data_IF_448842956063
#
_entry.id   IF_448842956063
#
_cell.length_a   1.000
_cell.length_b   1.000
_cell.length_c   1.000
_cell.angle_alpha   90.00
_cell.angle_beta   90.00
_cell.angle_gamma   90.00
#
_symmetry.space_group_name_H-M   'P 1'
#
loop_
_entity.id
_entity.type
_entity.pdbx_description
1 polymer ?
#
# COMPACT_ATOMS: atom_id res chain seq x y z
N UNK A 1 6.47 5.48 14.26
CA UNK A 1 5.24 4.38 14.01
C UNK A 1 3.90 6.06 12.95
N UNK A 2 3.48 6.75 14.26
CA UNK A 2 2.60 8.21 14.26
C UNK A 2 3.45 9.09 13.03
N UNK A 3 4.41 9.25 13.10
CA UNK A 3 5.02 9.99 12.15
C UNK A 3 5.07 9.41 10.48
N UNK A 4 5.45 8.00 10.73
CA UNK A 4 5.48 7.38 9.64
C UNK A 4 3.88 7.11 8.76
N UNK A 5 3.08 6.43 9.54
CA UNK A 5 1.84 6.17 8.98
C UNK A 5 1.11 8.09 8.73
N UNK A 6 1.24 9.10 9.03
CA UNK A 6 1.08 10.18 8.91
C UNK A 6 1.83 10.99 7.32
N UNK A 7 3.07 10.91 7.32
CA UNK A 7 3.49 11.06 6.44
C UNK A 7 3.22 10.05 4.90
N UNK A 8 3.01 8.91 5.36
CA UNK A 8 3.01 7.62 4.45
C UNK A 8 1.63 8.22 3.57
N UNK A 9 0.26 8.45 4.32
CA UNK A 9 -1.02 8.87 4.05
C UNK A 9 -1.02 9.99 3.45
N UNK A 10 -0.70 11.01 3.82
CA UNK A 10 0.13 12.36 3.03
C UNK A 10 0.70 12.29 1.24
N UNK A 11 1.72 11.57 1.55
CA UNK A 11 2.10 11.05 0.43
C UNK A 11 1.27 10.00 -0.89
N UNK A 12 0.58 9.12 -0.19
CA UNK A 12 -0.32 8.23 -1.23
C UNK A 12 -1.58 9.40 -1.32
N UNK A 13 -2.15 9.95 -0.63
CA UNK A 13 -3.25 10.55 -1.02
C UNK A 13 -3.13 11.87 -1.91
N UNK A 14 -1.60 12.26 -2.19
CA UNK A 14 -1.05 13.07 -3.42
C UNK A 14 -1.03 11.90 -4.43
N UNK A 15 -0.82 10.76 -4.74
CA UNK A 15 -0.86 10.11 -6.33
C UNK A 15 -2.24 9.28 -6.01
N UNK A 16 -2.87 9.11 -5.34
CA UNK A 16 -4.75 8.39 -5.60
C UNK A 16 -5.10 8.60 -3.55
N UNK A 17 -6.68 8.36 -4.06
CA UNK A 17 -7.16 8.31 -2.98
C UNK A 17 -6.86 7.11 -2.01
N UNK A 18 -6.61 7.37 -1.07
CA UNK A 18 -6.12 6.47 0.32
C UNK A 18 -6.33 6.42 1.72
N UNK A 19 -7.10 5.02 1.92
CA UNK A 19 -7.46 5.05 3.46
C UNK A 19 -6.41 4.83 4.30
N UNK A 20 -6.57 5.58 5.10
CA UNK A 20 -5.68 5.27 6.95
C UNK A 20 -6.61 4.56 7.69
N UNK A 21 -6.24 2.95 6.87
CA UNK A 21 -7.34 1.58 7.81
C UNK A 21 -7.72 1.34 6.22
N UNK A 22 -8.46 -0.51 7.16
CA UNK A 22 -8.65 -1.44 5.80
C UNK A 22 -10.19 -1.17 5.55
N UNK A 23 -10.37 -1.77 4.45
CA UNK A 23 -11.98 -0.70 3.51
C UNK A 23 -12.82 -1.51 3.95
N UNK A 24 -14.15 -0.56 4.09
CA UNK A 24 -15.39 -1.28 4.03
C UNK A 24 -15.51 -2.23 3.55
N UNK A 25 -16.35 -3.30 4.52
CA UNK A 25 -16.99 -4.58 3.06
C UNK A 25 -17.84 -4.23 2.03
N UNK A 26 -18.46 -2.71 2.39
CA UNK A 26 -19.46 -2.17 1.24
C UNK A 26 -19.07 -1.20 0.37
N UNK A 27 -17.27 -0.73 0.44
CA UNK A 27 -17.00 -0.35 -0.17
C UNK A 27 -17.22 0.37 -1.91
N UNK A 28 -17.84 1.12 -2.11
CA UNK A 28 -18.36 1.69 -3.44
C UNK A 28 -17.45 1.79 -4.45
N UNK A 29 -17.44 0.25 -4.96
CA UNK A 29 -16.20 -0.37 -6.48
C UNK A 29 -17.19 0.80 -8.05
N UNK A 30 -18.52 1.20 -7.49
CA UNK A 30 -19.25 1.70 -8.72
C UNK A 30 -18.10 3.02 -8.97
N UNK A 31 -18.35 4.14 -8.07
CA UNK A 31 -17.34 5.40 -8.17
C UNK A 31 -16.27 5.32 -7.89
N UNK A 32 -15.79 4.39 -7.03
CA UNK A 32 -13.98 4.41 -6.54
C UNK A 32 -13.46 2.95 -7.47
N UNK A 33 -12.92 2.88 -8.61
CA UNK A 33 -12.74 1.80 -9.80
C UNK A 33 -11.51 1.31 -8.60
N UNK A 34 -10.85 1.59 -8.08
CA UNK A 34 -10.13 1.01 -7.37
C UNK A 34 -9.49 1.41 -5.47
N UNK A 35 -9.73 1.01 -4.65
CA UNK A 35 -9.64 1.32 -2.93
C UNK A 35 -8.09 1.13 -2.89
N UNK A 36 -7.56 1.58 -1.99
CA UNK A 36 -6.66 1.81 -1.54
C UNK A 36 -6.47 2.05 -0.43
N UNK A 37 -6.03 1.25 1.20
CA UNK A 37 -5.11 1.48 2.37
C UNK A 37 -3.90 1.12 2.21
N UNK A 38 -3.24 1.25 3.41
CA UNK A 38 -2.04 0.89 4.25
C UNK A 38 -2.22 0.62 5.24
N UNK A 39 -1.05 -0.36 5.88
CA UNK A 39 -0.83 -0.71 7.58
C UNK A 39 0.27 -0.65 7.77
N UNK A 40 1.03 -0.60 8.89
CA UNK A 40 2.06 -0.29 9.42
C UNK A 40 2.23 -1.01 10.51
N UNK A 41 3.65 -2.14 10.45
CA UNK A 41 3.90 -2.80 11.70
C UNK A 41 5.65 -2.68 11.69
N UNK A 42 5.28 -2.92 12.96
CA UNK A 42 6.83 -2.89 14.03
C UNK A 42 7.45 -4.29 13.93
N UNK A 43 8.20 -3.96 12.61
CA UNK A 43 9.06 -5.32 12.67
C UNK A 43 10.12 -6.18 13.45
N UNK A 44 10.57 -4.98 14.57
CA UNK A 44 11.16 -5.20 15.43
C UNK A 44 12.45 -6.05 15.32
N UNK A 45 13.29 -5.90 13.99
CA UNK A 45 14.12 -6.56 13.45
C UNK A 45 15.60 -5.70 14.51
N UNK A 46 16.17 -6.84 15.04
CA UNK A 46 17.45 -6.69 15.74
C UNK A 46 18.48 -5.80 15.21
N UNK A 47 18.78 -5.70 13.92
CA UNK A 47 20.08 -5.94 12.79
C UNK A 47 19.64 -4.32 12.46
N UNK A 48 18.73 -3.61 12.16
CA UNK A 48 18.96 -2.34 11.51
C UNK A 48 17.63 -1.42 12.56
N UNK A 49 18.28 -0.24 13.26
CA UNK A 49 17.75 0.68 14.19
C UNK A 49 16.56 1.07 13.35
N UNK A 50 15.25 0.66 13.58
CA UNK A 50 13.59 0.52 13.53
C UNK A 50 13.28 0.77 12.55
N UNK A 51 13.04 -1.02 11.56
CA UNK A 51 12.53 -1.11 10.24
C UNK A 51 11.36 -1.39 11.04
N UNK A 52 10.20 -1.06 9.73
CA UNK A 52 8.95 -0.67 10.02
C UNK A 52 8.66 -1.45 8.48
N UNK A 53 7.57 -2.66 8.40
CA UNK A 53 7.15 -3.32 7.41
C UNK A 53 5.68 -2.27 7.14
N UNK A 54 5.58 -1.97 5.55
CA UNK A 54 4.36 -1.18 5.22
C UNK A 54 3.40 -2.21 4.37
N UNK A 55 2.60 -2.38 4.19
CA UNK A 55 1.74 -3.15 3.77
C UNK A 55 0.67 -2.25 2.99
N UNK A 56 0.94 -2.04 1.47
CA UNK A 56 0.24 -1.04 0.65
C UNK A 56 -1.10 -1.75 0.01
N UNK A 57 -2.56 -1.62 0.50
CA UNK A 57 -2.95 -3.24 -0.40
C UNK A 57 -4.04 -1.98 -1.15
N UNK A 58 -4.18 -2.85 -2.40
CA UNK A 58 -5.01 -2.17 -3.24
C UNK A 58 -5.79 -3.17 -4.06
N UNK A 59 -7.68 -3.12 -3.83
CA UNK A 59 -8.71 -3.64 -4.46
C UNK A 59 -9.64 -2.95 -5.46
N UNK A 60 -9.80 -4.03 -6.41
CA UNK A 60 -10.43 -3.41 -7.30
C UNK A 60 -11.60 -4.75 -7.86
N UNK A 61 -12.75 -4.17 -8.52
CA UNK A 61 -13.74 -5.06 -9.30
C UNK A 61 -12.49 -6.15 -10.59
N UNK A 62 -12.78 -7.16 -10.59
CA UNK A 62 -11.99 -7.76 -11.87
C UNK A 62 -12.37 -6.69 -13.40
N UNK A 63 -13.08 -6.29 -13.35
CA UNK A 63 -13.65 -5.57 -14.80
C UNK A 63 -12.84 -4.21 -14.67
N UNK A 64 -12.14 -4.16 -13.58
CA UNK A 64 -11.19 -3.01 -13.39
C UNK A 64 -9.91 -3.27 -13.29
N UNK A 65 -9.34 -4.04 -13.36
CA UNK A 65 -8.12 -5.03 -13.20
C UNK A 65 -7.12 -4.36 -13.66
N UNK A 66 -7.48 -3.79 -14.96
CA UNK A 66 -6.37 -2.79 -15.94
C UNK A 66 -5.92 -1.43 -14.90
N UNK A 67 -6.68 -0.72 -14.27
CA UNK A 67 -6.91 0.48 -13.81
C UNK A 67 -6.24 -0.18 -12.32
N UNK A 68 -6.84 -1.23 -11.49
CA UNK A 68 -5.65 -1.71 -10.29
C UNK A 68 -4.62 -1.55 -10.95
N UNK A 69 -3.60 -2.72 -11.77
CA UNK A 69 -2.29 -2.59 -12.34
C UNK A 69 -1.41 -1.24 -12.38
N UNK A 70 -2.35 -0.36 -13.11
CA UNK A 70 -2.03 0.95 -13.75
C UNK A 70 -1.67 1.83 -12.55
N UNK A 71 -2.57 2.05 -11.26
CA UNK A 71 -2.10 2.39 -10.01
C UNK A 71 -0.75 2.00 -9.00
N UNK A 72 -1.35 0.51 -9.24
CA UNK A 72 0.02 -0.51 -8.80
C UNK A 72 1.42 0.07 -9.18
N UNK A 73 1.62 -0.01 -10.20
CA UNK A 73 2.82 0.44 -11.26
C UNK A 73 2.85 1.76 -10.51
N UNK A 74 2.13 3.09 -10.75
CA UNK A 74 2.00 4.08 -10.80
C UNK A 74 3.06 4.47 -9.12
N UNK A 75 2.28 3.33 -7.88
CA UNK A 75 2.54 3.42 -6.66
C UNK A 75 4.45 2.99 -6.45
N UNK A 76 4.27 1.82 -7.17
CA UNK A 76 5.76 1.03 -6.89
C UNK A 76 6.50 1.83 -7.58
N UNK A 77 6.69 2.61 -8.55
CA UNK A 77 7.54 4.00 -9.14
C UNK A 77 7.60 4.89 -8.14
N UNK A 78 6.40 5.19 -7.07
CA UNK A 78 6.63 6.63 -6.52
C UNK A 78 7.49 5.95 -5.27
N UNK A 79 7.37 5.10 -4.66
CA UNK A 79 7.94 4.60 -3.41
C UNK A 79 8.95 3.42 -3.38
N UNK A 80 9.04 2.93 -4.29
CA UNK A 80 10.12 1.87 -4.43
C UNK A 80 11.45 2.19 -4.76
N UNK A 81 12.80 1.70 -3.44
CA UNK A 81 13.82 2.72 -3.36
C UNK A 81 14.09 4.07 -3.30
N UNK A 82 13.13 4.87 -2.91
CA UNK A 82 13.18 6.29 -2.53
C UNK A 82 12.80 6.73 -1.11
N UNK A 83 13.36 7.62 -0.49
CA UNK A 83 13.27 8.69 0.51
C UNK A 83 11.89 9.34 0.44
N UNK A 84 11.38 9.24 1.45
CA UNK A 84 10.19 10.48 1.85
C UNK A 84 9.94 10.40 2.96
N UNK A 85 10.48 11.97 3.48
CA UNK A 85 10.26 12.93 4.63
C UNK A 85 10.92 11.91 5.94
N UNK A 86 11.98 11.58 4.99
CA UNK A 86 13.61 10.94 6.13
C UNK A 86 13.13 9.98 6.16
N UNK A 87 12.09 8.64 5.91
CA UNK A 87 12.31 7.52 5.76
C UNK A 87 12.71 6.90 4.28
N UNK A 88 13.42 5.99 4.37
CA UNK A 88 13.91 5.10 3.75
C UNK A 88 13.09 4.00 3.19
N UNK A 89 12.50 3.73 1.73
CA UNK A 89 11.45 2.71 1.63
C UNK A 89 12.26 1.61 0.69
N UNK A 90 12.31 0.46 0.71
CA UNK A 90 12.99 -0.50 0.17
C UNK A 90 12.09 -1.83 0.14
N UNK A 91 12.06 -2.57 -1.26
CA UNK A 91 11.14 -3.32 -1.76
C UNK A 91 11.11 -4.59 -1.04
N UNK A 92 9.79 -4.99 -0.27
CA UNK A 92 9.96 -6.43 0.33
C UNK A 92 9.10 -7.38 -0.86
N UNK A 93 10.34 -7.72 -1.15
CA UNK A 93 9.79 -9.16 -2.74
C UNK A 93 8.53 -9.67 -2.45
N UNK A 94 7.24 -9.29 -2.06
CA UNK A 94 6.36 -10.18 -1.77
C UNK A 94 4.88 -10.08 -2.66
N UNK A 95 4.68 -10.89 -4.09
CA UNK A 95 3.88 -10.51 -4.71
C UNK A 95 2.58 -11.63 -4.37
N UNK A 96 1.76 -10.95 -3.71
CA UNK A 96 0.50 -11.68 -3.59
C UNK A 96 -0.73 -11.34 -3.96
N UNK A 97 -1.26 -11.90 -5.43
CA UNK A 97 -2.52 -12.55 -5.92
C UNK A 97 -3.50 -13.48 -4.49
N UNK A 98 -3.57 -12.07 -3.65
CA UNK A 98 -4.72 -13.38 -2.28
C UNK A 98 -6.21 -12.89 -2.92
N UNK A 99 -6.75 -14.17 -4.22
CA UNK A 99 -8.35 -13.78 -4.01
C UNK A 99 -8.71 -14.34 -2.93
N UNK A 100 -9.42 -12.96 -2.58
CA UNK A 100 -10.81 -12.65 -1.64
C UNK A 100 -11.43 -13.58 -2.23
N UNK A 101 -12.21 -14.64 -1.04
CA UNK A 101 -13.10 -15.84 -1.41
C UNK A 101 -14.34 -14.91 -2.24
N UNK A 102 -14.25 -13.72 -2.42
CA UNK A 102 -15.33 -12.66 -3.46
C UNK A 102 -14.49 -12.92 -5.24
N UNK A 103 -15.22 -13.87 -5.72
CA UNK A 103 -14.78 -14.49 -7.17
C UNK A 103 -14.58 -13.22 -8.20
N UNK A 104 -15.31 -12.00 -7.89
CA UNK A 104 -15.24 -10.83 -9.03
C UNK A 104 -14.38 -9.84 -8.00
N UNK A 105 -13.47 -10.12 -7.13
CA UNK A 105 -12.45 -8.75 -6.61
C UNK A 105 -10.81 -9.61 -7.05
N UNK A 106 -10.40 -8.49 -7.38
CA UNK A 106 -8.45 -8.50 -7.34
C UNK A 106 -8.54 -8.07 -6.28
N UNK A 107 -7.32 -8.17 -5.40
CA UNK A 107 -6.39 -7.76 -4.59
C UNK A 107 -4.58 -7.93 -5.18
N UNK A 108 -4.42 -6.53 -4.96
CA UNK A 108 -3.03 -6.63 -4.72
C UNK A 108 -2.43 -5.71 -3.85
N UNK A 109 -0.87 -6.46 -3.13
CA UNK A 109 -0.19 -5.88 -1.96
C UNK A 109 1.23 -5.52 -2.28
N UNK A 110 1.70 -4.04 -2.10
CA UNK A 110 2.85 -3.83 -2.30
C UNK A 110 3.53 -3.86 -0.75
N UNK A 111 4.49 -4.44 -0.78
CA UNK A 111 5.42 -4.29 0.92
C UNK A 111 6.55 -3.41 0.54
N UNK A 112 7.05 -3.14 1.75
CA UNK A 112 8.34 -2.26 1.92
C UNK A 112 8.58 -2.41 3.16
N UNK A 113 10.01 -2.62 3.38
CA UNK A 113 10.59 -2.33 5.05
C UNK A 113 10.94 -0.15 4.52
N UNK A 114 10.55 0.32 5.85
CA UNK A 114 10.63 1.72 5.66
C UNK A 114 11.77 2.00 7.22
N UNK A 115 13.06 2.51 6.90
CA UNK A 115 14.18 2.82 7.49
C UNK A 115 14.04 4.64 8.01
N UNK A 116 13.97 4.87 9.55
CA UNK A 116 14.40 6.40 9.51
C UNK A 116 15.46 6.95 9.35
N UNK A 117 15.72 7.94 8.43
CA UNK A 117 17.72 8.32 8.18
C UNK A 117 17.34 9.13 9.11
#
# INVERSE_FOLDING_TARGET
MYDLEVTLNKFLNSICDCSNGELDDDYDFINNKVGVYFLVENTGHLEFKKAYSVDIHFYSLKVNKIDLLKLVDKVEEAIGNKIIDGFYFTHKNIYHLIPRDDKDKEHHILTYYANKY
#
